data_IF_292843695527
#
_entry.id   IF_292843695527
#
_cell.length_a   1.000
_cell.length_b   1.000
_cell.length_c   1.000
_cell.angle_alpha   90.00
_cell.angle_beta   90.00
_cell.angle_gamma   90.00
#
_symmetry.space_group_name_H-M   'P 1'
#
loop_
_entity.id
_entity.type
_entity.pdbx_description
1 polymer ?
#
# COMPACT_ATOMS: atom_id res chain seq x y z
N UNK A 1 32.77 -12.34 -11.88
CA UNK A 1 31.18 -12.01 -11.70
C UNK A 1 29.77 -12.94 -13.01
N UNK A 2 29.47 -13.63 -12.93
CA UNK A 2 28.54 -14.18 -13.93
C UNK A 2 26.89 -13.75 -13.43
N UNK A 3 26.92 -12.61 -14.47
CA UNK A 3 25.10 -12.28 -14.16
C UNK A 3 24.44 -13.50 -14.41
N UNK A 4 23.20 -13.93 -13.14
CA UNK A 4 22.47 -14.93 -13.92
C UNK A 4 21.25 -13.95 -14.15
N UNK A 5 20.74 -14.37 -16.06
CA UNK A 5 19.90 -13.61 -16.22
C UNK A 5 18.69 -14.00 -15.44
N UNK A 6 17.65 -13.45 -14.90
CA UNK A 6 16.58 -13.95 -14.08
C UNK A 6 15.64 -14.62 -15.23
N UNK A 7 15.18 -15.77 -14.71
CA UNK A 7 14.11 -16.53 -15.58
C UNK A 7 13.07 -15.97 -15.83
N UNK A 8 12.02 -15.96 -16.81
CA UNK A 8 10.81 -15.36 -16.94
C UNK A 8 9.44 -15.47 -15.82
N UNK A 9 9.94 -16.89 -15.23
CA UNK A 9 9.47 -17.62 -13.58
C UNK A 9 9.42 -16.76 -13.33
N UNK A 10 10.65 -15.98 -12.27
CA UNK A 10 11.10 -15.71 -11.33
C UNK A 10 10.75 -14.12 -11.28
N UNK A 11 10.26 -13.56 -12.69
CA UNK A 11 9.99 -11.81 -12.69
C UNK A 11 8.43 -12.17 -12.75
N UNK A 12 7.58 -12.96 -13.01
CA UNK A 12 6.42 -13.01 -13.00
C UNK A 12 5.44 -13.20 -11.93
N UNK A 13 6.39 -14.16 -10.89
CA UNK A 13 5.86 -14.72 -9.77
C UNK A 13 6.68 -13.07 -8.84
N UNK A 14 7.23 -12.89 -8.81
CA UNK A 14 7.61 -11.45 -7.86
C UNK A 14 6.68 -10.19 -8.59
N UNK A 15 6.62 -10.19 -9.66
CA UNK A 15 4.75 -9.55 -9.94
C UNK A 15 3.98 -9.56 -9.74
N UNK A 16 3.38 -10.99 -10.09
CA UNK A 16 1.82 -11.47 -9.33
C UNK A 16 2.04 -11.04 -7.85
N UNK A 17 3.23 -11.48 -6.84
CA UNK A 17 3.48 -11.12 -5.70
C UNK A 17 3.30 -10.01 -5.12
N UNK A 18 3.59 -9.01 -5.82
CA UNK A 18 3.16 -7.32 -5.60
C UNK A 18 1.74 -7.03 -6.23
N UNK A 19 1.28 -7.52 -7.07
CA UNK A 19 0.17 -7.15 -7.60
C UNK A 19 -0.92 -7.77 -6.56
N UNK A 20 -0.73 -8.98 -6.15
CA UNK A 20 -1.58 -9.34 -4.79
C UNK A 20 -1.66 -8.99 -3.29
N UNK A 21 0.07 -8.52 -3.04
CA UNK A 21 0.07 -7.55 -1.90
C UNK A 21 -0.79 -6.23 -2.02
N UNK A 22 0.04 -5.30 -3.29
CA UNK A 22 -0.34 -4.01 -3.54
C UNK A 22 -2.32 -3.70 -3.28
N UNK A 23 -2.85 -5.10 -4.12
CA UNK A 23 -4.38 -5.34 -3.86
C UNK A 23 -5.15 -5.13 -2.94
N UNK A 24 -4.52 -5.64 -2.01
CA UNK A 24 -5.52 -5.64 -0.56
C UNK A 24 -5.34 -4.19 0.03
N UNK A 25 -4.39 -3.21 -0.11
CA UNK A 25 -4.31 -1.66 0.14
C UNK A 25 -4.85 -0.73 -0.45
N UNK A 26 -5.15 -0.90 -2.11
CA UNK A 26 -6.05 -0.51 -3.09
C UNK A 26 -7.37 -0.71 -2.56
N UNK A 27 -7.66 -1.84 -2.64
CA UNK A 27 -9.17 -1.60 -2.38
C UNK A 27 -9.33 -1.31 -0.41
N UNK A 28 -8.48 -1.29 0.40
CA UNK A 28 -9.17 -0.81 1.12
C UNK A 28 -9.02 1.04 1.28
N UNK A 29 -7.49 1.23 0.45
CA UNK A 29 -7.52 2.72 -0.03
C UNK A 29 -8.73 3.63 -0.43
N UNK A 30 -9.02 2.78 -1.51
CA UNK A 30 -10.56 3.17 -2.32
C UNK A 30 -11.79 2.78 -1.34
N UNK A 31 -11.49 2.84 -0.56
CA UNK A 31 -13.19 2.50 0.64
C UNK A 31 -12.87 3.14 1.49
N UNK A 32 -11.71 3.79 1.91
CA UNK A 32 -11.57 5.23 2.76
C UNK A 32 -11.60 6.19 1.53
N UNK A 33 -11.35 6.64 0.74
CA UNK A 33 -11.40 7.49 -0.10
C UNK A 33 -13.07 7.91 -0.83
N UNK A 34 -13.69 6.49 -0.85
CA UNK A 34 -15.50 6.75 -1.48
C UNK A 34 -16.09 7.22 -0.04
N UNK A 35 -16.19 6.94 1.12
CA UNK A 35 -16.24 7.08 2.49
C UNK A 35 -15.66 7.95 3.29
N UNK A 36 -14.70 9.35 2.85
CA UNK A 36 -14.35 9.52 3.84
C UNK A 36 -14.84 10.44 5.08
N UNK A 37 -15.93 10.90 5.42
CA UNK A 37 -16.49 11.45 6.51
C UNK A 37 -16.85 10.06 7.45
N UNK A 38 -17.20 9.05 6.72
CA UNK A 38 -17.38 7.96 7.91
C UNK A 38 -16.17 7.72 8.19
N UNK A 39 -15.14 7.23 7.39
CA UNK A 39 -14.07 6.89 7.95
C UNK A 39 -13.35 7.78 9.48
N UNK A 40 -13.84 9.71 8.74
CA UNK A 40 -13.13 10.14 9.82
C UNK A 40 -13.77 9.74 11.59
N UNK A 41 -15.06 9.62 11.14
CA UNK A 41 -15.85 9.45 12.37
C UNK A 41 -15.71 8.30 13.27
N UNK A 42 -15.26 7.17 12.75
CA UNK A 42 -14.40 5.78 12.66
C UNK A 42 -13.00 6.59 13.21
N UNK A 43 -11.92 7.08 12.45
CA UNK A 43 -10.82 7.45 13.48
C UNK A 43 -10.99 8.21 14.75
N UNK A 44 -11.79 9.01 14.56
CA UNK A 44 -11.75 10.11 15.86
C UNK A 44 -12.19 9.35 17.09
N UNK A 45 -13.48 8.44 16.98
CA UNK A 45 -13.70 7.21 17.83
C UNK A 45 -13.00 6.51 18.71
N UNK A 46 -11.86 6.64 17.82
CA UNK A 46 -10.71 5.90 18.24
C UNK A 46 -9.64 6.75 19.68
N UNK A 47 -10.11 8.23 19.92
CA UNK A 47 -9.69 9.19 21.09
C UNK A 47 -7.95 9.61 19.69
N UNK A 48 -7.92 9.32 18.86
CA UNK A 48 -6.96 9.20 18.21
C UNK A 48 -6.34 11.09 17.66
N UNK A 49 -5.21 12.13 18.30
CA UNK A 49 -5.12 13.22 17.75
C UNK A 49 -4.98 13.54 16.40
N UNK A 50 -5.77 14.32 15.75
CA UNK A 50 -5.78 15.27 14.45
C UNK A 50 -6.10 13.68 13.43
N UNK A 51 -7.48 13.27 13.52
CA UNK A 51 -8.05 12.15 12.90
C UNK A 51 -7.83 12.09 11.06
N UNK A 52 -8.06 13.86 10.73
CA UNK A 52 -7.69 14.10 9.14
C UNK A 52 -6.24 13.88 9.12
N UNK A 53 -5.53 14.10 9.56
CA UNK A 53 -3.89 13.37 8.85
C UNK A 53 -3.70 12.60 9.11
N UNK A 54 -4.51 11.50 9.98
CA UNK A 54 -4.12 10.34 10.31
C UNK A 54 -4.91 9.60 8.78
N UNK A 55 -6.50 10.28 8.55
CA UNK A 55 -6.87 9.34 7.06
C UNK A 55 -6.02 9.81 5.86
N UNK A 56 -5.56 11.12 5.72
CA UNK A 56 -4.20 11.65 4.85
C UNK A 56 -3.49 10.89 4.98
N UNK A 57 -2.45 10.63 5.61
CA UNK A 57 -1.38 9.28 5.84
C UNK A 57 -1.97 8.08 5.24
N UNK A 58 -3.17 7.63 5.67
CA UNK A 58 -3.63 6.38 5.48
C UNK A 58 -3.41 6.13 3.83
N UNK A 59 -4.53 7.21 3.18
CA UNK A 59 -4.63 7.33 2.22
C UNK A 59 -3.55 7.08 0.95
N UNK A 60 -2.51 7.67 1.51
CA UNK A 60 -1.30 8.12 0.96
C UNK A 60 -0.12 6.85 0.79
N UNK A 61 -0.51 5.63 1.91
CA UNK A 61 -0.31 4.97 2.03
C UNK A 61 -0.75 3.23 1.43
N UNK A 62 -2.00 3.86 1.47
CA UNK A 62 -2.40 2.64 0.76
C UNK A 62 -2.56 2.74 -0.88
N UNK A 63 -3.09 4.04 -1.33
CA UNK A 63 -3.68 4.27 -2.59
C UNK A 63 -1.83 4.72 -3.44
N UNK A 64 -1.04 5.51 -2.81
CA UNK A 64 0.08 6.06 -3.01
C UNK A 64 1.35 4.86 -3.22
N UNK A 65 1.49 4.06 -2.20
CA UNK A 65 2.81 3.32 -1.81
C UNK A 65 2.19 1.93 -2.20
N UNK A 66 0.95 1.59 -2.75
CA UNK A 66 0.28 0.20 -3.54
C UNK A 66 0.60 0.30 -4.84
N UNK A 67 0.19 1.81 -4.87
CA UNK A 67 0.84 2.17 -6.63
C UNK A 67 2.42 1.83 -7.24
N UNK A 68 2.93 2.25 -5.74
CA UNK A 68 4.56 2.25 -6.38
C UNK A 68 4.90 0.90 -6.27
N UNK A 69 4.55 0.35 -5.03
CA UNK A 69 4.62 -1.51 -5.54
C UNK A 69 4.57 -2.15 -6.44
N UNK A 70 3.33 -1.29 -6.84
CA UNK A 70 2.43 -2.36 -8.31
C UNK A 70 3.43 -2.20 -9.20
N UNK A 71 3.69 -0.90 -9.71
CA UNK A 71 4.43 -0.66 -10.72
C UNK A 71 6.03 -0.91 -10.45
N UNK A 72 6.28 -1.77 -9.25
CA UNK A 72 7.77 -1.80 -8.78
C UNK A 72 8.97 -0.74 -8.17
N UNK A 73 8.05 0.45 -8.33
CA UNK A 73 9.40 1.17 -7.60
C UNK A 73 9.80 1.44 -6.20
N UNK A 74 10.94 0.96 -6.46
CA UNK A 74 11.81 0.87 -4.93
C UNK A 74 10.92 -0.08 -3.84
N UNK A 75 10.44 -1.31 -4.34
CA UNK A 75 10.16 -2.64 -4.11
C UNK A 75 10.00 -2.51 -2.65
N UNK A 76 11.80 -3.10 -2.02
CA UNK A 76 12.02 -3.43 -0.67
C UNK A 76 11.68 -2.05 0.28
N UNK A 77 11.92 -0.59 -0.01
CA UNK A 77 11.24 0.15 0.96
C UNK A 77 10.24 0.27 0.89
N UNK A 78 9.43 0.52 0.00
CA UNK A 78 8.01 0.59 -0.07
C UNK A 78 7.29 -0.76 0.25
N UNK A 79 7.64 -1.50 0.38
CA UNK A 79 7.04 -3.01 1.32
C UNK A 79 7.35 -2.55 2.56
N UNK A 80 8.74 -2.29 2.84
CA UNK A 80 8.69 -2.21 4.44
C UNK A 80 7.99 -1.29 4.81
N UNK A 81 8.01 0.03 4.94
CA UNK A 81 6.45 0.92 5.18
C UNK A 81 5.31 0.55 4.91
N UNK A 82 4.83 -0.53 3.91
CA UNK A 82 3.27 -0.81 4.23
C UNK A 82 3.58 -2.01 5.00
N UNK A 83 4.42 -2.73 5.03
CA UNK A 83 4.11 -4.08 5.87
C UNK A 83 4.33 -3.54 7.28
N UNK A 84 4.98 -1.75 7.68
CA UNK A 84 4.32 -2.26 9.00
C UNK A 84 3.21 -1.28 9.12
N UNK A 85 2.68 -0.77 8.32
CA UNK A 85 1.39 0.33 8.26
C UNK A 85 0.27 -0.93 8.60
N UNK A 86 -0.11 -2.09 8.43
CA UNK A 86 -0.90 -3.00 8.80
C UNK A 86 -1.23 -3.04 10.19
#
# INVERSE_FOLDING_TARGET
MTLSTPTATHTATAFAGRALLSSLFIVSGLGKAAAPAATLGYIGSTGMPFPTLALAAALLIELGFAAALLVGYRTRLVATVMAGFT
#
